data_IF_144433740756
#
_entry.id   IF_144433740756
#
_cell.length_a   1.000
_cell.length_b   1.000
_cell.length_c   1.000
_cell.angle_alpha   90.00
_cell.angle_beta   90.00
_cell.angle_gamma   90.00
#
_symmetry.space_group_name_H-M   'P 1'
#
loop_
_entity.id
_entity.type
_entity.pdbx_description
1 polymer ?
#
# COMPACT_ATOMS: atom_id res chain seq x y z
N UNK A 1 -21.96 22.08 7.79
CA UNK A 1 -21.00 21.15 8.11
C UNK A 1 -21.49 20.36 9.16
N UNK A 2 -21.47 18.46 8.71
CA UNK A 2 -22.13 17.86 9.28
C UNK A 2 -20.82 17.04 10.41
N UNK A 3 -20.67 17.48 11.96
CA UNK A 3 -19.65 17.23 13.00
C UNK A 3 -19.62 15.25 12.53
N UNK A 4 -18.72 15.02 12.58
CA UNK A 4 -18.32 13.37 12.67
C UNK A 4 -18.21 13.21 13.83
N UNK A 5 -19.76 12.96 14.47
CA UNK A 5 -19.71 12.17 15.64
C UNK A 5 -20.60 11.14 15.57
N UNK A 6 -20.21 9.79 15.53
CA UNK A 6 -20.93 8.52 15.61
C UNK A 6 -22.16 7.97 14.71
N UNK A 7 -21.94 8.96 13.43
CA UNK A 7 -22.81 8.66 12.62
C UNK A 7 -22.96 7.82 11.07
N UNK A 8 -23.86 7.48 10.75
CA UNK A 8 -24.25 6.22 9.62
C UNK A 8 -22.98 7.03 8.33
N UNK A 9 -22.51 5.88 7.89
CA UNK A 9 -21.80 7.15 7.18
C UNK A 9 -22.04 6.22 5.52
N UNK A 10 -22.99 6.11 5.69
CA UNK A 10 -24.92 5.52 4.35
C UNK A 10 -25.36 7.03 4.43
N UNK A 11 -25.81 7.47 3.53
CA UNK A 11 -24.72 7.36 2.11
C UNK A 11 -23.69 7.48 1.94
N UNK A 12 -22.80 6.75 0.99
CA UNK A 12 -21.16 7.90 0.55
C UNK A 12 -21.19 9.00 0.18
N UNK A 13 -20.82 10.27 0.63
CA UNK A 13 -20.90 11.43 0.24
C UNK A 13 -19.07 12.19 -0.13
N UNK A 14 -18.91 11.34 -0.14
CA UNK A 14 -17.55 11.87 -0.73
C UNK A 14 -15.96 11.63 0.20
N UNK A 15 -15.95 12.76 1.14
CA UNK A 15 -15.20 12.86 1.99
C UNK A 15 -15.52 12.68 3.52
N UNK A 16 -14.79 12.03 4.25
CA UNK A 16 -15.08 12.02 5.74
C UNK A 16 -13.92 11.87 6.70
N UNK A 17 -13.85 12.70 7.45
CA UNK A 17 -13.02 12.80 8.01
C UNK A 17 -13.02 11.22 9.57
N UNK A 18 -11.43 10.69 9.23
CA UNK A 18 -11.26 9.31 9.96
C UNK A 18 -10.48 9.74 11.15
N UNK A 19 -10.30 9.45 12.13
CA UNK A 19 -9.27 10.00 13.44
C UNK A 19 -8.03 9.24 13.61
N UNK A 20 -7.88 7.67 12.49
CA UNK A 20 -6.67 7.36 11.72
C UNK A 20 -6.57 6.99 10.81
N UNK A 21 -5.46 6.74 10.35
CA UNK A 21 -4.84 6.24 9.17
C UNK A 21 -5.43 4.72 8.71
N UNK A 22 -5.64 3.92 9.25
CA UNK A 22 -6.82 2.79 9.00
C UNK A 22 -7.95 3.13 10.30
N UNK A 23 -9.35 3.49 9.89
CA UNK A 23 -10.31 3.51 10.71
C UNK A 23 -10.48 1.97 11.10
N UNK A 24 -11.63 2.02 12.49
CA UNK A 24 -11.70 0.65 12.69
C UNK A 24 -12.67 -0.30 11.65
N UNK A 25 -12.91 -1.50 11.84
CA UNK A 25 -13.66 -2.70 11.12
C UNK A 25 -14.92 -2.55 11.17
N UNK A 26 -15.90 -1.79 12.01
CA UNK A 26 -16.73 -1.25 11.88
C UNK A 26 -17.04 -0.36 10.78
N UNK A 27 -16.05 0.71 10.83
CA UNK A 27 -16.30 1.68 10.37
C UNK A 27 -15.75 1.66 8.43
N UNK A 28 -14.53 0.61 8.69
CA UNK A 28 -14.17 0.11 6.95
C UNK A 28 -15.74 -0.63 6.50
N UNK A 29 -15.89 -1.50 6.77
CA UNK A 29 -17.16 -2.03 6.29
C UNK A 29 -18.61 -1.24 5.90
N UNK A 30 -18.70 0.05 6.85
CA UNK A 30 -19.62 0.85 6.59
C UNK A 30 -19.15 1.86 5.19
N UNK A 31 -17.72 2.16 5.47
CA UNK A 31 -17.45 3.00 4.33
C UNK A 31 -17.42 1.58 3.05
N UNK A 32 -17.07 0.79 2.94
CA UNK A 32 -17.03 -0.20 1.60
C UNK A 32 -18.42 -0.04 1.13
N UNK A 33 -19.21 -0.57 2.17
CA UNK A 33 -20.87 -0.40 1.54
C UNK A 33 -21.24 0.33 1.42
N UNK A 34 -20.76 1.46 1.98
CA UNK A 34 -21.15 3.32 1.46
C UNK A 34 -20.99 2.80 -0.41
N UNK A 35 -19.39 2.71 -0.57
CA UNK A 35 -18.78 2.78 -1.88
C UNK A 35 -19.57 1.90 -2.62
N UNK A 36 -19.50 0.52 -2.47
CA UNK A 36 -20.56 -0.02 -3.06
C UNK A 36 -21.71 0.10 -4.36
N UNK A 37 -22.76 0.59 -3.29
CA UNK A 37 -23.70 0.94 -3.60
C UNK A 37 -23.83 2.28 -4.69
N UNK A 38 -22.44 3.18 -4.72
CA UNK A 38 -22.45 4.27 -5.75
C UNK A 38 -21.52 3.62 -6.74
N UNK A 39 -21.76 2.27 -6.57
CA UNK A 39 -20.70 1.46 -7.69
C UNK A 39 -19.32 1.67 -8.02
N UNK A 40 -18.82 2.18 -6.94
CA UNK A 40 -17.59 2.03 -6.36
C UNK A 40 -16.21 0.47 -7.41
N UNK A 41 -15.65 0.59 -8.39
CA UNK A 41 -15.17 -0.84 -8.37
C UNK A 41 -13.58 -1.28 -8.09
N UNK A 42 -13.59 -0.14 -6.97
CA UNK A 42 -11.78 -0.41 -6.64
C UNK A 42 -11.67 0.46 -5.30
N UNK A 43 -10.97 0.27 -4.86
CA UNK A 43 -10.49 1.27 -3.57
C UNK A 43 -8.97 0.93 -2.70
N UNK A 44 -8.27 2.04 -2.90
CA UNK A 44 -6.78 2.09 -2.27
C UNK A 44 -6.98 2.42 -1.55
N UNK A 45 -5.89 2.04 -0.25
CA UNK A 45 -6.18 2.77 1.29
C UNK A 45 -5.20 2.34 2.27
N UNK A 46 -4.77 3.03 2.91
CA UNK A 46 -3.42 3.08 3.70
C UNK A 46 -3.68 1.89 4.41
N UNK A 47 -2.87 0.54 5.24
CA UNK A 47 -3.12 0.06 5.90
C UNK A 47 -1.42 0.46 7.41
N UNK A 48 -1.99 0.74 8.44
CA UNK A 48 -1.07 0.31 9.50
C UNK A 48 -0.87 -0.76 9.90
N UNK A 49 0.62 -0.75 10.53
CA UNK A 49 0.99 -1.83 11.24
C UNK A 49 -0.29 -2.04 12.42
N UNK A 50 -0.56 -1.23 12.92
CA UNK A 50 -1.47 -0.89 14.23
C UNK A 50 -3.00 -1.42 14.01
N UNK A 51 -3.03 -0.93 12.32
CA UNK A 51 -4.19 -1.70 12.39
C UNK A 51 -4.18 -3.38 11.57
N UNK A 52 -2.59 -3.30 11.43
CA UNK A 52 -3.06 -4.84 11.65
C UNK A 52 -2.77 -5.61 12.69
N UNK A 53 -2.26 -5.14 13.87
CA UNK A 53 -2.06 -5.24 14.96
C UNK A 53 -2.85 -5.75 15.82
N UNK A 54 -4.11 -4.80 15.54
CA UNK A 54 -5.80 -4.64 16.74
C UNK A 54 -6.42 -5.35 15.14
N UNK A 55 -6.63 -6.29 14.76
CA UNK A 55 -7.66 -6.65 14.24
C UNK A 55 -8.24 -5.78 12.79
N UNK A 56 -8.17 -4.62 12.74
CA UNK A 56 -9.12 -3.40 11.84
C UNK A 56 -9.08 -3.56 10.77
N UNK A 57 -8.65 -4.76 9.87
CA UNK A 57 -8.59 -4.82 8.45
C UNK A 57 -9.47 -6.00 8.11
N UNK A 58 -9.80 -7.07 9.79
CA UNK A 58 -10.00 -7.52 9.68
C UNK A 58 -11.71 -8.13 9.14
N UNK A 59 -11.90 -8.82 8.00
CA UNK A 59 -12.50 -8.83 7.18
C UNK A 59 -12.75 -8.23 5.93
N UNK A 60 -11.50 -7.48 5.79
CA UNK A 60 -11.40 -6.74 4.80
C UNK A 60 -10.82 -8.29 3.72
N UNK A 61 -10.84 -8.24 2.51
CA UNK A 61 -10.37 -8.75 1.12
C UNK A 61 -9.51 -8.09 0.61
N UNK A 62 -8.22 -7.98 0.42
CA UNK A 62 -6.96 -7.22 -0.40
C UNK A 62 -6.68 -8.11 -1.61
N UNK A 63 -7.40 -7.36 -2.59
CA UNK A 63 -6.90 -7.96 -4.11
C UNK A 63 -5.36 -7.78 -4.44
N UNK A 64 -4.74 -6.38 -4.24
CA UNK A 64 -3.11 -6.29 -3.93
C UNK A 64 -2.82 -5.66 -2.44
N UNK A 65 -1.37 -6.73 -2.63
CA UNK A 65 -1.04 -5.60 -1.22
C UNK A 65 0.22 -4.89 -1.42
N UNK A 66 0.72 -3.79 -1.44
CA UNK A 66 1.86 -2.77 -1.67
C UNK A 66 3.19 -2.73 -0.54
N UNK A 67 4.41 -3.07 -0.66
CA UNK A 67 5.18 -2.98 0.40
C UNK A 67 6.87 -1.99 -0.24
N UNK A 68 6.42 -0.71 0.68
CA UNK A 68 6.96 0.66 0.18
C UNK A 68 8.46 0.61 0.76
N UNK A 69 8.18 0.64 2.22
CA UNK A 69 9.78 0.45 3.02
C UNK A 69 9.43 -0.03 4.36
N UNK A 70 10.67 -0.33 5.25
CA UNK A 70 10.34 -0.54 6.34
C UNK A 70 12.01 0.22 7.19
N UNK A 71 11.28 1.07 7.95
CA UNK A 71 12.06 1.33 8.81
C UNK A 71 12.11 1.85 10.02
N UNK A 72 12.76 2.57 11.04
CA UNK A 72 12.57 2.27 12.58
C UNK A 72 11.69 4.13 12.39
N UNK A 73 10.02 3.07 13.46
CA UNK A 73 8.79 3.94 13.06
C UNK A 73 8.23 3.09 14.81
N UNK A 74 7.10 3.45 15.13
CA UNK A 74 6.21 2.97 16.04
C UNK A 74 6.94 2.18 16.54
N UNK A 75 7.94 1.72 17.13
CA UNK A 75 8.41 0.63 18.70
C UNK A 75 8.00 1.11 19.95
N UNK A 76 7.31 2.21 20.02
CA UNK A 76 6.84 2.70 21.07
C UNK A 76 5.53 1.78 21.62
N UNK A 77 4.82 1.66 20.72
CA UNK A 77 3.65 0.45 20.25
C UNK A 77 4.19 -1.25 20.04
N UNK A 78 4.93 -1.19 19.19
CA UNK A 78 5.62 -2.24 18.72
C UNK A 78 6.74 -3.47 19.78
N UNK A 79 7.29 -2.61 20.44
CA UNK A 79 8.45 -2.80 21.03
C UNK A 79 9.62 -3.26 20.12
N UNK A 80 9.31 -3.75 19.41
CA UNK A 80 10.99 -3.85 19.04
C UNK A 80 10.49 -4.12 16.91
N UNK A 81 11.80 -3.58 16.18
CA UNK A 81 11.58 -4.03 14.59
C UNK A 81 10.94 -5.46 14.12
N UNK A 82 11.48 -6.37 14.81
CA UNK A 82 10.83 -7.61 14.85
C UNK A 82 9.36 -7.58 14.89
N UNK A 83 8.64 -6.90 15.93
CA UNK A 83 7.28 -7.00 16.17
C UNK A 83 6.44 -6.26 15.08
N UNK A 84 7.13 -5.38 14.99
CA UNK A 84 6.61 -4.21 14.01
C UNK A 84 6.50 -4.49 12.26
N UNK A 85 7.85 -5.58 11.83
CA UNK A 85 7.68 -6.59 10.86
C UNK A 85 6.91 -7.64 10.92
N UNK A 86 6.71 -8.39 11.81
CA UNK A 86 5.61 -9.14 11.70
C UNK A 86 4.19 -8.62 12.02
N UNK A 87 3.85 -7.42 12.32
CA UNK A 87 2.55 -7.06 12.23
C UNK A 87 2.41 -6.73 10.82
N UNK A 88 3.17 -5.75 10.14
CA UNK A 88 3.18 -5.80 8.29
C UNK A 88 2.97 -7.17 7.58
N UNK A 89 3.64 -8.21 7.91
CA UNK A 89 3.72 -9.22 7.50
C UNK A 89 2.24 -9.87 7.62
N UNK A 90 1.58 -9.78 8.09
CA UNK A 90 0.19 -10.18 8.46
C UNK A 90 -0.55 -10.18 6.97
N UNK A 91 -0.43 -8.76 6.69
CA UNK A 91 -1.19 -8.44 5.21
C UNK A 91 -0.90 -9.16 4.13
N UNK A 92 0.57 -10.05 3.84
CA UNK A 92 0.59 -10.63 2.81
C UNK A 92 1.18 -11.84 3.05
N UNK A 93 0.99 -12.32 4.55
CA UNK A 93 0.42 -13.87 4.54
C UNK A 93 -0.83 -13.81 4.37
N UNK A 94 -1.94 -13.16 4.37
CA UNK A 94 -3.36 -13.20 4.31
C UNK A 94 -3.86 -13.45 2.94
N UNK A 95 -2.77 -13.41 2.29
CA UNK A 95 -2.91 -13.52 0.22
C UNK A 95 -2.85 -15.07 0.28
N UNK A 96 -4.04 -15.10 -0.28
CA UNK A 96 -4.25 -17.25 -0.73
C UNK A 96 -5.16 -17.49 -2.30
N UNK A 97 -4.88 -15.91 -2.52
CA UNK A 97 -5.75 -16.68 -3.77
C UNK A 97 -4.93 -16.17 -5.19
N UNK A 98 -4.08 -16.80 -5.46
CA UNK A 98 -3.14 -16.73 -6.56
C UNK A 98 -3.93 -16.31 -7.70
N UNK A 99 -5.24 -17.14 -8.28
CA UNK A 99 -5.84 -16.03 -9.34
C UNK A 99 -6.54 -14.62 -9.14
N UNK A 100 -6.91 -14.40 -8.13
CA UNK A 100 -7.37 -12.69 -7.64
C UNK A 100 -6.27 -11.82 -7.40
N UNK A 101 -5.35 -12.66 -6.18
CA UNK A 101 -4.25 -11.57 -5.56
C UNK A 101 -2.96 -11.35 -6.21
N UNK A 102 -2.46 -10.08 -5.85
CA UNK A 102 -1.19 -10.13 -6.06
C UNK A 102 -0.63 -9.46 -4.97
N UNK A 103 0.95 -9.69 -4.75
CA UNK A 103 1.86 -8.74 -3.88
C UNK A 103 2.69 -7.81 -4.94
N UNK A 104 2.81 -6.61 -4.19
CA UNK A 104 3.89 -5.79 -5.01
C UNK A 104 5.21 -5.11 -3.90
N UNK A 105 6.02 -5.41 -4.44
CA UNK A 105 7.34 -5.54 -3.41
C UNK A 105 8.37 -4.75 -3.92
N UNK A 106 8.51 -3.55 -2.93
CA UNK A 106 10.13 -2.97 -3.38
C UNK A 106 11.41 -3.66 -2.91
N UNK A 107 12.44 -3.79 -4.23
CA UNK A 107 13.28 -4.58 -4.13
C UNK A 107 15.13 -3.71 -3.03
N UNK A 108 14.07 -2.17 -3.43
CA UNK A 108 15.22 -1.39 -2.76
C UNK A 108 15.47 -1.16 -1.13
N UNK A 109 14.28 -1.97 -0.52
CA UNK A 109 14.44 -2.52 1.05
C UNK A 109 14.77 -3.29 1.54
N UNK A 110 15.67 -3.29 2.44
CA UNK A 110 16.33 -4.39 2.91
C UNK A 110 15.82 -5.46 3.82
N UNK A 111 14.86 -5.44 4.30
CA UNK A 111 13.78 -5.93 4.84
C UNK A 111 12.45 -7.03 3.37
N UNK A 112 12.61 -6.21 2.08
CA UNK A 112 11.85 -7.27 1.12
C UNK A 112 11.65 -8.60 1.29
N UNK A 113 12.75 -9.32 1.68
CA UNK A 113 12.88 -10.53 1.45
C UNK A 113 12.18 -11.00 2.34
N UNK A 114 11.98 -10.86 3.33
CA UNK A 114 10.49 -11.40 4.26
C UNK A 114 9.22 -11.27 3.66
N UNK A 115 9.22 -9.78 3.18
CA UNK A 115 7.60 -9.72 2.39
C UNK A 115 7.85 -10.84 1.45
N UNK A 116 8.43 -10.97 0.90
CA UNK A 116 8.52 -12.32 -0.96
C UNK A 116 8.33 -13.65 0.07
N UNK A 117 8.87 -13.66 0.99
CA UNK A 117 8.29 -15.45 1.57
C UNK A 117 7.10 -15.37 2.56
N UNK A 118 6.70 -14.06 2.78
CA UNK A 118 5.00 -14.02 2.99
C UNK A 118 3.99 -13.91 1.95
N UNK A 119 4.29 -13.18 0.74
CA UNK A 119 3.33 -13.82 0.07
C UNK A 119 3.72 -14.83 -1.04
N UNK A 120 4.28 -15.75 -0.37
CA UNK A 120 5.00 -17.16 -1.83
C UNK A 120 3.58 -17.77 -1.70
N UNK A 121 2.22 -17.60 -1.53
CA UNK A 121 1.41 -17.96 -2.36
C UNK A 121 0.50 -17.35 -2.99
N UNK A 122 1.30 -16.30 -3.89
CA UNK A 122 0.42 -15.61 -4.81
C UNK A 122 1.90 -14.85 -5.87
N UNK A 123 1.07 -14.04 -7.06
CA UNK A 123 2.15 -13.76 -7.78
C UNK A 123 2.73 -12.47 -7.37
N UNK A 124 3.89 -12.78 -7.84
CA UNK A 124 4.54 -11.28 -6.86
C UNK A 124 4.82 -10.07 -8.06
N UNK A 125 5.05 -9.25 -8.49
CA UNK A 125 5.41 -8.18 -8.79
C UNK A 125 6.62 -7.08 -8.03
N UNK A 126 7.56 -6.79 -8.27
CA UNK A 126 8.49 -6.35 -7.76
C UNK A 126 9.26 -5.43 -8.70
N UNK A 127 9.10 -4.47 -7.95
CA UNK A 127 9.59 -3.11 -8.22
C UNK A 127 10.82 -2.73 -7.89
N UNK A 128 12.05 -1.64 -8.71
CA UNK A 128 13.31 -1.22 -8.25
C UNK A 128 13.84 0.06 -8.70
N UNK A 129 14.46 1.20 -8.01
CA UNK A 129 15.41 2.11 -8.48
C UNK A 129 16.35 1.51 -8.87
N UNK A 130 17.68 0.60 -8.24
CA UNK A 130 18.79 0.13 -7.99
C UNK A 130 18.82 -1.37 -8.92
N UNK A 131 17.87 -2.11 -8.88
CA UNK A 131 18.10 -3.46 -9.69
C UNK A 131 17.36 -3.40 -11.16
N UNK A 132 17.79 -3.57 -11.95
CA UNK A 132 17.23 -3.73 -13.43
C UNK A 132 16.58 -4.86 -13.41
N UNK A 133 17.04 -6.17 -12.67
CA UNK A 133 16.04 -7.22 -12.35
C UNK A 133 14.80 -6.86 -12.09
N UNK A 134 14.35 -6.42 -11.57
CA UNK A 134 13.07 -6.09 -10.77
C UNK A 134 12.22 -5.82 -12.19
N UNK A 135 10.43 -6.46 -11.55
CA UNK A 135 9.60 -6.18 -13.38
C UNK A 135 9.39 -5.01 -13.53
N UNK A 136 9.83 -4.35 -12.31
CA UNK A 136 9.08 -2.76 -12.71
C UNK A 136 10.42 -1.93 -12.75
N UNK A 137 11.58 -1.19 -12.81
CA UNK A 137 12.71 -0.96 -13.09
C UNK A 137 12.74 0.74 -13.42
N UNK A 138 13.15 1.62 -12.75
CA UNK A 138 13.21 2.82 -13.17
C UNK A 138 15.01 3.15 -14.00
N UNK A 139 14.77 2.95 -15.70
CA UNK A 139 15.60 2.74 -16.46
C UNK A 139 16.39 4.39 -16.54
N UNK A 140 15.98 5.86 -16.46
CA UNK A 140 16.51 7.05 -16.20
C UNK A 140 15.20 7.82 -15.11
N UNK A 141 16.37 8.70 -14.64
CA UNK A 141 15.57 9.55 -13.54
C UNK A 141 15.87 10.90 -13.46
N UNK A 142 15.44 11.68 -13.92
CA UNK A 142 15.58 12.94 -13.78
C UNK A 142 15.17 13.86 -13.05
N UNK A 143 15.54 14.47 -11.89
CA UNK A 143 15.38 15.28 -10.81
C UNK A 143 15.48 16.80 -11.00
N UNK A 144 14.41 17.30 -10.74
CA UNK A 144 14.82 19.03 -10.89
C UNK A 144 14.31 19.73 -9.84
N UNK A 145 14.04 20.84 -9.72
CA UNK A 145 13.45 21.91 -8.31
C UNK A 145 11.67 21.98 -8.87
N UNK A 146 11.35 21.99 -10.08
CA UNK A 146 10.12 21.38 -10.53
C UNK A 146 9.18 20.13 -11.07
N UNK A 147 10.09 19.31 -11.32
CA UNK A 147 9.87 18.22 -11.71
C UNK A 147 10.60 16.67 -11.77
N UNK A 148 9.86 15.86 -11.84
CA UNK A 148 10.54 14.87 -11.79
C UNK A 148 9.92 13.87 -12.83
N UNK A 149 10.72 13.61 -13.54
CA UNK A 149 10.96 12.44 -14.90
C UNK A 149 11.58 11.26 -14.99
N UNK A 150 10.38 10.01 -15.00
CA UNK A 150 11.09 8.83 -14.84
C UNK A 150 10.97 7.86 -15.96
N UNK A 151 11.71 7.50 -16.41
CA UNK A 151 11.67 6.12 -17.92
C UNK A 151 11.63 5.03 -16.99
N UNK A 152 10.30 4.13 -17.44
CA UNK A 152 10.10 3.00 -16.40
C UNK A 152 10.33 1.76 -16.98
N UNK A 153 10.41 0.78 -17.34
CA UNK A 153 10.70 -0.75 -18.04
C UNK A 153 10.00 -1.48 -17.13
N UNK A 154 8.96 -1.34 -17.72
CA UNK A 154 7.78 -2.93 -17.37
C UNK A 154 7.21 -3.84 -18.12
N UNK A 155 6.83 -4.46 -17.34
CA UNK A 155 6.82 -5.85 -18.31
C UNK A 155 5.75 -5.61 -19.71
N UNK A 156 4.58 -5.07 -19.53
CA UNK A 156 3.50 -4.67 -20.70
C UNK A 156 4.18 -3.89 -21.65
N UNK A 157 5.37 -3.26 -21.36
CA UNK A 157 5.69 -2.00 -22.34
C UNK A 157 6.62 -0.88 -21.51
N UNK A 158 7.72 -0.10 -22.09
CA UNK A 158 8.11 0.95 -21.46
C UNK A 158 6.79 2.65 -21.13
N UNK A 159 7.15 2.92 -19.81
CA UNK A 159 6.33 4.01 -19.24
C UNK A 159 7.39 5.36 -19.17
N UNK A 160 6.68 6.53 -19.62
CA UNK A 160 7.33 7.62 -19.14
C UNK A 160 6.12 8.17 -18.37
N UNK A 161 6.53 8.70 -17.30
CA UNK A 161 6.36 9.82 -15.94
C UNK A 161 6.95 11.12 -15.83
N UNK A 162 5.94 11.83 -16.00
CA UNK A 162 6.50 13.31 -15.35
C UNK A 162 5.68 13.44 -14.50
N UNK A 163 5.79 13.85 -12.98
CA UNK A 163 4.98 14.78 -12.47
C UNK A 163 5.94 15.72 -11.57
N UNK A 164 4.71 16.43 -10.88
CA UNK A 164 5.54 17.42 -9.32
C UNK A 164 6.19 17.18 -8.23
N UNK A 165 6.05 15.51 -8.17
CA UNK A 165 6.31 14.77 -7.07
C UNK A 165 8.15 15.08 -6.83
N UNK A 166 8.73 16.13 -6.12
CA UNK A 166 10.04 16.35 -6.20
C UNK A 166 11.05 14.70 -5.06
N UNK A 167 11.98 14.81 -5.65
CA UNK A 167 12.80 14.06 -4.80
C UNK A 167 12.88 12.01 -4.88
N UNK A 168 13.83 11.48 -4.56
CA UNK A 168 13.90 9.84 -4.69
C UNK A 168 12.67 9.28 -4.52
N UNK A 169 12.72 9.38 -3.13
CA UNK A 169 11.52 8.60 -2.59
C UNK A 169 10.26 8.41 -2.57
N UNK A 170 9.70 10.11 -3.55
CA UNK A 170 8.62 9.87 -4.56
C UNK A 170 9.00 9.19 -6.43
N UNK A 171 9.94 8.92 -6.92
CA UNK A 171 10.23 8.28 -7.65
C UNK A 171 9.97 6.81 -7.31
N UNK A 172 10.49 6.07 -6.46
CA UNK A 172 9.71 4.67 -5.93
C UNK A 172 8.33 4.13 -5.61
N UNK A 173 7.96 5.55 -5.19
CA UNK A 173 6.27 5.17 -5.14
C UNK A 173 5.76 5.71 -6.35
N UNK A 174 5.82 5.96 -7.62
CA UNK A 174 5.64 6.16 -8.79
C UNK A 174 5.62 4.62 -9.23
N UNK A 175 7.03 3.38 -9.27
CA UNK A 175 7.42 2.63 -9.57
C UNK A 175 6.14 1.89 -9.21
#
# INVERSE_FOLDING_TARGET
>A
EPSAGGGNLWPYRGRYDVPNTTPDALQLQQLYAGMAAEDCTAVAMEVSSHALALGRTDGTSFDVAVFTNLSRDHLDFHGTMEEYREAKLKLFRDLDDPDRQRAVINLDDPEAHHFIKAASKVPIITYSMENPDAAVYAEKVELSLFETAVDMKCPEGDINVVSGLLGRFNVANML
#
